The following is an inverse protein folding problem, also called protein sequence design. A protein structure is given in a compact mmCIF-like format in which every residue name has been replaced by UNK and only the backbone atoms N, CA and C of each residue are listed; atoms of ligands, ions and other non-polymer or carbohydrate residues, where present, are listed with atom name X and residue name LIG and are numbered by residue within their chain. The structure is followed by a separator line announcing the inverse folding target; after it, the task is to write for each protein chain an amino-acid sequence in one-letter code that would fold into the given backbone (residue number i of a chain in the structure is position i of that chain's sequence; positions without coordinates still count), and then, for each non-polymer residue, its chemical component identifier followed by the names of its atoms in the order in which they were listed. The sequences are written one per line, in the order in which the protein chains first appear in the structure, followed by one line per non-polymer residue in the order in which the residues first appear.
data_IF_619526699071
#
_entry.id   IF_619526699071
#
_cell.length_a   1.000
_cell.length_b   1.000
_cell.length_c   1.000
_cell.angle_alpha   90.00
_cell.angle_beta   90.00
_cell.angle_gamma   90.00
#
_symmetry.space_group_name_H-M   'P 1'
#
loop_
_entity.id
_entity.type
_entity.pdbx_description
1 polymer ?
#
# COMPACT_ATOMS: atom_id res chain seq x y z
N UNK A 1 -0.35 35.25 2.65
CA UNK A 1 1.28 36.39 3.41
C UNK A 1 2.09 35.60 4.01
N UNK A 2 3.03 35.01 3.75
CA UNK A 2 4.26 34.62 4.55
C UNK A 2 5.15 34.80 3.41
N UNK A 3 6.44 35.11 4.65
CA UNK A 3 7.91 35.53 4.08
C UNK A 3 8.30 37.07 3.43
N UNK A 4 7.45 37.61 3.52
CA UNK A 4 7.94 39.28 3.59
C UNK A 4 8.54 40.14 5.09
N UNK A 5 9.05 40.10 4.97
CA UNK A 5 9.85 41.08 5.96
C UNK A 5 9.55 42.60 5.83
N UNK A 6 8.97 43.19 7.26
CA UNK A 6 9.05 44.58 6.86
C UNK A 6 9.52 44.94 7.95
N UNK A 7 10.20 47.03 7.58
CA UNK A 7 10.67 47.14 8.80
C UNK A 7 9.61 48.16 9.46
N UNK A 8 9.59 48.51 10.89
CA UNK A 8 8.04 48.99 11.76
C UNK A 8 9.31 50.16 12.15
N UNK A 9 9.10 51.06 11.73
CA UNK A 9 9.90 52.69 12.61
C UNK A 9 8.62 53.31 13.65
N UNK A 10 8.72 53.34 14.69
CA UNK A 10 8.47 53.37 15.57
C UNK A 10 9.05 54.65 17.23
N UNK A 11 9.03 55.94 17.19
CA UNK A 11 9.24 56.31 18.17
C UNK A 11 9.23 56.08 19.36
N UNK A 12 9.94 56.01 20.88
CA UNK A 12 9.51 55.82 21.98
C UNK A 12 8.72 55.89 22.95
N UNK A 13 8.34 57.70 22.54
CA UNK A 13 6.76 58.25 22.94
C UNK A 13 6.13 58.45 22.46
N UNK A 14 5.99 57.75 20.69
CA UNK A 14 4.87 58.38 19.38
C UNK A 14 3.45 57.45 19.19
N UNK A 15 2.31 57.82 19.43
CA UNK A 15 1.53 56.97 19.03
C UNK A 15 1.03 56.50 17.79
N UNK A 16 2.31 57.00 17.02
CA UNK A 16 2.13 56.27 15.31
C UNK A 16 3.23 56.02 15.15
N UNK A 17 3.05 54.56 14.18
CA UNK A 17 3.39 53.65 13.59
C UNK A 17 4.03 53.86 12.58
N UNK A 18 5.28 53.92 11.77
CA UNK A 18 4.87 53.68 10.34
C UNK A 18 5.58 52.52 9.64
N UNK A 19 5.68 51.79 8.57
CA UNK A 19 5.84 50.32 8.04
C UNK A 19 6.70 50.54 6.68
N UNK A 20 7.51 50.56 6.79
CA UNK A 20 8.46 50.28 5.54
C UNK A 20 8.73 49.17 4.47
N UNK A 21 8.06 49.58 3.41
CA UNK A 21 8.35 48.07 2.53
C UNK A 21 9.25 48.19 1.09
N UNK A 22 9.91 47.57 0.37
CA UNK A 22 10.31 48.16 -0.41
C UNK A 22 10.78 49.92 -0.49
N UNK A 23 11.23 50.07 0.61
CA UNK A 23 11.90 51.62 0.43
C UNK A 23 10.67 52.75 0.23
N UNK A 24 9.38 52.30 0.21
CA UNK A 24 8.55 53.35 0.10
C UNK A 24 7.74 52.79 2.01
N UNK A 25 7.41 54.21 2.53
CA UNK A 25 6.84 54.30 3.87
C UNK A 25 5.15 54.63 3.71
N UNK A 26 4.78 53.64 4.81
CA UNK A 26 2.99 53.71 5.12
C UNK A 26 2.57 53.90 6.49
N UNK A 27 2.00 54.70 6.24
CA UNK A 27 1.30 55.24 7.70
C UNK A 27 0.82 57.09 7.98
N UNK A 28 0.59 57.21 9.03
CA UNK A 28 0.96 56.85 10.20
C UNK A 28 -0.60 55.78 10.26
N UNK A 29 -0.03 54.77 11.18
CA UNK A 29 -1.03 53.86 11.92
C UNK A 29 -1.20 53.82 13.08
N UNK A 30 -2.30 54.15 14.20
CA UNK A 30 -2.86 54.55 15.69
C UNK A 30 -2.78 53.36 16.33
N UNK A 31 -2.68 53.02 17.44
CA UNK A 31 -3.08 51.84 18.82
C UNK A 31 -5.03 51.64 18.32
N UNK A 32 -5.52 51.05 18.07
CA UNK A 32 -7.14 50.53 18.58
C UNK A 32 -7.35 50.54 20.47
N UNK A 33 -6.12 50.54 21.06
CA UNK A 33 -5.81 50.59 22.80
C UNK A 33 -4.79 50.87 23.23
N UNK A 34 -4.64 51.33 24.13
CA UNK A 34 -3.52 51.45 24.94
C UNK A 34 -2.24 51.92 24.00
N UNK A 35 -0.32 51.98 25.01
CA UNK A 35 0.36 52.22 24.39
C UNK A 35 1.06 50.63 23.57
N UNK A 36 1.57 50.35 22.57
CA UNK A 36 1.92 49.57 21.94
C UNK A 36 3.36 48.86 22.58
N UNK A 37 2.53 47.83 23.06
CA UNK A 37 3.79 47.34 24.03
C UNK A 37 5.14 46.72 23.17
N UNK A 38 6.31 47.31 23.28
CA UNK A 38 7.24 46.63 22.79
C UNK A 38 7.57 45.45 23.08
N UNK A 39 8.02 44.28 22.29
CA UNK A 39 8.73 43.16 22.70
C UNK A 39 7.47 42.20 23.12
N UNK A 40 5.85 42.66 23.16
CA UNK A 40 4.85 41.63 23.70
C UNK A 40 3.91 41.92 22.61
N UNK A 41 4.21 40.95 21.32
CA UNK A 41 3.33 40.62 20.65
C UNK A 41 2.14 39.21 21.16
N UNK A 42 0.89 39.46 20.51
CA UNK A 42 0.40 38.27 20.90
C UNK A 42 0.83 36.84 19.80
N UNK A 43 1.53 36.09 19.96
CA UNK A 43 1.22 35.24 19.92
C UNK A 43 0.33 34.51 19.67
N UNK A 44 -0.55 33.73 18.74
CA UNK A 44 -2.05 33.09 18.47
C UNK A 44 -1.06 31.57 19.05
N UNK A 45 -2.14 31.05 19.58
CA UNK A 45 -2.03 29.53 20.10
C UNK A 45 -1.96 28.85 19.20
N UNK A 46 -0.77 27.71 18.12
CA UNK A 46 -1.25 26.79 17.25
C UNK A 46 -2.13 26.13 17.36
N UNK A 47 -2.90 25.83 16.30
CA UNK A 47 -4.07 25.58 16.26
C UNK A 47 -3.99 23.87 15.89
N UNK A 48 -4.72 22.65 15.64
CA UNK A 48 -5.12 21.71 15.56
C UNK A 48 -4.73 21.70 13.90
N UNK A 49 -4.33 22.51 13.06
CA UNK A 49 -3.85 22.52 11.57
C UNK A 49 -2.50 22.85 11.96
N UNK A 50 -1.74 23.49 12.68
CA UNK A 50 -0.29 23.58 12.80
C UNK A 50 0.30 22.33 13.15
N UNK A 51 0.21 21.94 14.41
CA UNK A 51 -0.19 20.60 14.61
C UNK A 51 0.04 19.26 13.99
N UNK A 52 -1.12 19.28 13.12
CA UNK A 52 -0.94 18.19 11.90
C UNK A 52 -0.28 18.54 10.77
N UNK A 53 0.48 19.60 10.33
CA UNK A 53 1.39 20.07 9.78
C UNK A 53 2.72 19.63 9.87
N UNK A 54 2.78 19.99 11.33
CA UNK A 54 4.02 19.00 11.90
C UNK A 54 4.70 18.08 12.09
N UNK A 55 3.38 17.02 12.43
CA UNK A 55 3.26 15.86 11.86
C UNK A 55 3.23 15.24 10.53
N UNK A 56 2.91 16.06 10.13
CA UNK A 56 3.02 15.21 8.53
C UNK A 56 4.47 15.79 7.72
N UNK A 57 5.34 16.74 8.89
CA UNK A 57 6.53 16.92 8.15
C UNK A 57 7.19 15.54 9.21
N UNK A 58 7.09 15.54 10.68
CA UNK A 58 8.26 14.73 11.06
C UNK A 58 7.90 13.24 10.50
N UNK A 59 6.56 12.90 10.05
CA UNK A 59 6.44 11.39 9.28
C UNK A 59 7.00 11.54 7.78
N UNK A 60 6.74 12.58 7.12
CA UNK A 60 7.83 12.80 5.97
C UNK A 60 9.41 12.37 6.30
N UNK A 61 9.74 13.15 6.97
CA UNK A 61 10.64 12.99 7.15
C UNK A 61 11.69 11.31 7.46
N UNK A 62 10.95 10.74 8.43
CA UNK A 62 11.18 9.54 8.81
C UNK A 62 11.06 8.09 7.31
N UNK A 63 10.23 8.62 6.47
CA UNK A 63 9.67 8.22 5.27
C UNK A 63 10.84 8.80 4.18
N UNK A 64 11.77 9.34 4.43
CA UNK A 64 12.49 9.98 3.51
C UNK A 64 11.59 11.00 2.35
N UNK A 65 10.65 11.46 2.42
CA UNK A 65 9.93 11.90 1.43
C UNK A 65 10.14 13.31 1.10
N UNK A 66 10.53 13.99 0.57
CA UNK A 66 10.18 15.53 0.01
C UNK A 66 8.67 16.02 -0.12
N UNK A 67 8.55 16.72 0.24
CA UNK A 67 7.54 17.55 0.61
C UNK A 67 6.64 17.66 -0.57
N UNK A 68 7.51 18.21 -1.81
CA UNK A 68 7.11 17.76 -3.13
C UNK A 68 6.39 16.82 -3.89
N UNK A 69 6.68 15.69 -3.42
CA UNK A 69 5.59 14.35 -3.43
C UNK A 69 4.15 14.18 -3.17
N UNK A 70 4.10 15.34 -1.75
CA UNK A 70 2.74 15.92 -2.10
C UNK A 70 1.83 16.83 -2.66
N UNK A 71 2.38 17.53 -3.62
CA UNK A 71 2.14 18.02 -4.46
C UNK A 71 1.71 17.61 -5.66
N UNK A 72 1.62 16.24 -6.03
CA UNK A 72 0.94 15.31 -7.28
C UNK A 72 1.75 15.59 -8.45
N UNK A 73 3.10 15.65 -8.58
CA UNK A 73 4.10 15.59 -9.39
C UNK A 73 5.25 14.46 -9.03
N UNK A 74 5.63 14.32 -9.99
CA UNK A 74 6.20 12.90 -10.43
C UNK A 74 7.07 12.50 -8.98
N UNK A 75 6.88 11.74 -7.88
CA UNK A 75 7.11 11.15 -7.19
C UNK A 75 8.66 10.44 -7.10
N UNK A 76 9.30 10.98 -7.20
CA UNK A 76 11.12 10.60 -7.18
C UNK A 76 11.38 10.00 -5.67
N UNK A 77 11.13 8.78 -5.47
CA UNK A 77 11.85 8.34 -3.96
C UNK A 77 13.15 8.07 -4.30
N UNK A 78 13.99 8.93 -3.62
CA UNK A 78 15.27 9.01 -2.99
C UNK A 78 15.56 7.90 -2.78
N UNK A 79 16.72 6.71 -3.19
CA UNK A 79 17.16 5.95 -2.89
C UNK A 79 18.00 6.21 -1.44
N UNK A 80 17.66 4.89 -0.21
CA UNK A 80 18.26 5.71 0.95
C UNK A 80 19.96 5.20 0.83
N UNK A 81 20.44 5.84 1.56
CA UNK A 81 22.16 6.36 1.19
C UNK A 81 22.45 5.31 2.02
N UNK A 82 22.01 4.43 2.92
CA UNK A 82 22.50 3.37 3.46
C UNK A 82 21.96 2.26 2.73
N UNK A 83 22.87 1.22 2.05
CA UNK A 83 22.27 -0.22 1.91
C UNK A 83 22.09 -0.64 2.48
N UNK A 84 21.14 -1.27 2.67
CA UNK A 84 20.67 -2.13 3.95
C UNK A 84 21.25 -3.44 2.81
N UNK A 85 21.80 -4.20 3.24
CA UNK A 85 21.99 -5.80 2.50
C UNK A 85 20.36 -6.73 3.38
N UNK A 86 19.57 -6.45 2.71
CA UNK A 86 18.73 -7.77 3.02
C UNK A 86 18.71 -8.80 2.42
N UNK A 87 18.51 -9.98 3.44
CA UNK A 87 18.72 -11.64 2.96
C UNK A 87 17.72 -11.54 2.46
N UNK A 88 18.77 -12.30 0.85
CA UNK A 88 18.32 -12.92 -0.18
C UNK A 88 17.54 -14.28 -0.19
N UNK A 89 16.77 -14.72 0.22
CA UNK A 89 16.19 -15.92 0.22
C UNK A 89 15.68 -16.33 -1.33
N UNK A 90 16.18 -17.29 -1.60
CA UNK A 90 15.80 -18.07 -3.05
C UNK A 90 14.44 -18.18 -3.07
N UNK A 91 13.63 -18.31 -3.60
CA UNK A 91 12.68 -18.67 -4.01
C UNK A 91 12.07 -20.62 -4.03
N UNK A 92 10.92 -20.83 -3.22
CA UNK A 92 10.66 -22.21 -2.69
C UNK A 92 9.63 -22.56 -3.30
N UNK A 93 9.39 -22.93 -4.97
CA UNK A 93 8.43 -22.63 -5.61
C UNK A 93 7.53 -23.96 -5.09
N UNK A 94 8.19 -25.75 -4.79
CA UNK A 94 7.77 -26.30 -4.34
C UNK A 94 6.52 -26.19 -3.05
N UNK A 95 7.20 -25.52 -1.99
CA UNK A 95 6.53 -24.77 -1.15
C UNK A 95 5.35 -24.21 -1.39
N UNK A 96 5.02 -23.61 -2.88
CA UNK A 96 4.04 -22.95 -2.96
C UNK A 96 3.02 -23.75 -3.56
N UNK A 97 2.93 -24.85 -4.30
CA UNK A 97 2.11 -25.75 -5.05
C UNK A 97 0.72 -25.76 -4.10
N UNK A 98 -0.33 -25.80 -4.25
CA UNK A 98 -1.41 -26.01 -3.75
C UNK A 98 -2.03 -27.29 -3.95
N UNK A 99 -1.98 -28.02 -2.15
CA UNK A 99 -2.52 -29.14 -1.89
C UNK A 99 -4.12 -29.15 -1.27
N UNK A 100 -4.28 -29.86 -1.52
CA UNK A 100 -6.07 -29.83 -1.05
C UNK A 100 -5.61 -30.52 0.39
N UNK A 101 -6.49 -29.50 1.27
CA UNK A 101 -6.58 -29.68 2.78
C UNK A 101 -6.83 -31.07 2.82
N UNK A 102 -7.84 -32.16 2.27
CA UNK A 102 -8.28 -33.24 2.47
C UNK A 102 -8.40 -34.39 1.55
N UNK A 103 -8.36 -35.80 1.67
CA UNK A 103 -8.57 -36.84 0.89
C UNK A 103 -10.29 -36.24 0.04
N UNK A 104 -11.16 -35.78 1.15
CA UNK A 104 -12.90 -35.25 1.13
C UNK A 104 -12.68 -34.09 -0.62
N UNK A 105 -11.96 -32.98 -0.14
CA UNK A 105 -11.69 -31.87 -0.92
C UNK A 105 -10.80 -32.45 -2.48
N UNK A 106 -10.19 -33.23 -2.23
CA UNK A 106 -9.61 -33.69 -3.77
C UNK A 106 -10.09 -34.39 -4.20
N UNK A 107 -11.54 -35.32 -3.74
CA UNK A 107 -11.88 -36.20 -4.47
C UNK A 107 -13.55 -35.51 -5.14
N UNK A 108 -14.06 -33.95 -4.20
CA UNK A 108 -15.06 -33.45 -4.85
C UNK A 108 -13.95 -32.23 -6.21
N UNK A 109 -12.67 -32.27 -6.14
CA UNK A 109 -12.13 -31.26 -7.08
C UNK A 109 -12.31 -32.02 -8.63
N UNK A 110 -12.12 -33.39 -8.02
CA UNK A 110 -11.87 -34.54 -9.20
C UNK A 110 -13.50 -34.27 -10.00
N UNK A 111 -14.69 -35.04 -8.69
CA UNK A 111 -16.05 -34.69 -9.34
C UNK A 111 -16.50 -33.42 -10.28
N UNK A 112 -15.87 -32.07 -9.57
CA UNK A 112 -16.11 -31.01 -10.33
C UNK A 112 -15.34 -31.09 -12.10
N UNK A 113 -14.28 -31.22 -11.70
CA UNK A 113 -13.50 -31.63 -12.77
C UNK A 113 -14.26 -32.33 -13.90
N UNK A 114 -14.47 -33.68 -13.80
CA UNK A 114 -15.26 -34.38 -14.62
C UNK A 114 -16.81 -34.12 -14.47
N UNK A 115 -17.42 -33.18 -14.29
CA UNK A 115 -19.05 -32.62 -14.22
C UNK A 115 -19.54 -33.58 -14.08
N UNK A 116 -19.37 -34.83 -12.99
CA UNK A 116 -20.34 -36.37 -12.70
C UNK A 116 -19.94 -36.23 -11.28
N UNK A 117 -21.13 -36.69 -10.31
CA UNK A 117 -20.36 -37.41 -9.07
C UNK A 117 -20.14 -38.71 -9.18
N UNK A 118 -18.79 -39.05 -8.60
CA UNK A 118 -18.10 -39.73 -8.53
C UNK A 118 -19.17 -41.26 -7.91
N UNK A 119 -20.21 -40.66 -7.47
CA UNK A 119 -21.18 -41.94 -7.38
C UNK A 119 -21.69 -42.77 -8.36
N UNK A 120 -21.82 -42.22 -9.73
CA UNK A 120 -21.99 -42.50 -11.15
C UNK A 120 -20.58 -43.42 -12.14
N UNK A 121 -19.70 -43.10 -11.24
CA UNK A 121 -18.62 -43.74 -12.05
C UNK A 121 -18.10 -45.23 -11.85
N UNK A 122 -18.15 -46.05 -12.78
CA UNK A 122 -17.59 -47.30 -12.33
C UNK A 122 -16.83 -47.96 -11.26
N UNK A 123 -16.81 -48.96 -10.63
CA UNK A 123 -16.22 -49.71 -9.94
C UNK A 123 -14.37 -49.02 -10.22
N UNK A 124 -13.81 -49.14 -11.25
CA UNK A 124 -12.77 -49.34 -11.93
C UNK A 124 -12.06 -47.97 -11.94
N UNK A 125 -13.07 -46.76 -12.29
CA UNK A 125 -12.57 -45.66 -12.70
C UNK A 125 -12.61 -45.15 -10.80
N UNK A 126 -12.96 -45.59 -10.35
CA UNK A 126 -13.62 -44.89 -9.18
C UNK A 126 -12.56 -45.62 -8.10
N UNK A 127 -12.00 -46.80 -8.00
CA UNK A 127 -10.74 -47.03 -7.53
C UNK A 127 -9.46 -46.81 -7.64
N UNK A 128 -9.57 -46.15 -9.07
CA UNK A 128 -7.69 -45.38 -9.30
C UNK A 128 -8.00 -44.08 -8.88
N UNK A 129 -8.95 -43.34 -9.04
CA UNK A 129 -9.54 -41.79 -8.03
C UNK A 129 -8.70 -41.62 -6.83
N UNK A 130 -9.09 -43.08 -6.19
CA UNK A 130 -9.10 -43.36 -5.07
C UNK A 130 -7.33 -43.55 -4.52
N UNK A 131 -6.76 -44.48 -5.41
CA UNK A 131 -5.63 -44.61 -5.67
C UNK A 131 -4.52 -43.33 -5.71
N UNK A 132 -4.84 -42.70 -6.61
CA UNK A 132 -4.42 -41.44 -7.16
C UNK A 132 -4.52 -40.21 -5.72
N UNK A 133 -5.22 -39.90 -5.31
CA UNK A 133 -5.78 -38.70 -4.09
C UNK A 133 -5.16 -40.22 -2.94
N UNK A 134 -4.70 -41.30 -2.59
CA UNK A 134 -4.00 -41.70 -1.64
C UNK A 134 -2.55 -41.61 -1.82
N UNK A 135 -2.19 -41.68 -2.93
CA UNK A 135 -0.60 -41.12 -3.35
C UNK A 135 -0.04 -39.72 -3.23
N UNK A 136 -1.08 -38.74 -3.62
CA UNK A 136 -0.58 -37.50 -3.30
C UNK A 136 -1.83 -36.49 -3.57
N UNK A 137 -2.00 -35.37 -2.73
CA UNK A 137 -2.60 -34.22 -2.80
C UNK A 137 -2.21 -33.10 -3.09
N UNK A 138 -1.51 -32.68 -4.13
CA UNK A 138 -0.51 -32.00 -5.55
C UNK A 138 -2.43 -31.80 -6.68
N UNK A 139 -2.52 -30.67 -6.03
CA UNK A 139 -4.12 -30.44 -7.12
C UNK A 139 -3.63 -30.58 -8.69
N UNK A 140 -2.00 -30.04 -8.72
CA UNK A 140 -1.79 -30.84 -10.41
C UNK A 140 -2.08 -32.13 -10.79
N UNK A 141 -0.85 -32.66 -9.50
CA UNK A 141 -0.63 -34.32 -9.73
C UNK A 141 -2.10 -34.63 -10.58
N UNK A 142 -2.71 -34.61 -8.97
CA UNK A 142 -4.10 -35.32 -9.14
C UNK A 142 -4.65 -34.80 -10.34
N UNK A 143 -5.01 -33.54 -10.56
CA UNK A 143 -6.12 -33.24 -12.02
C UNK A 143 -5.39 -33.81 -13.45
N UNK A 144 -4.15 -34.08 -13.25
CA UNK A 144 -3.34 -34.26 -14.61
C UNK A 144 -3.29 -36.04 -14.83
N UNK A 145 -3.17 -36.65 -13.82
CA UNK A 145 -3.25 -37.56 -13.45
C UNK A 145 -4.86 -38.40 -13.94
N UNK A 146 -6.09 -37.54 -13.10
CA UNK A 146 -7.37 -38.16 -13.62
C UNK A 146 -7.68 -37.69 -15.10
N UNK A 147 -7.31 -36.59 -15.63
CA UNK A 147 -7.44 -36.30 -17.04
C UNK A 147 -6.86 -37.22 -18.13
N UNK A 148 -5.53 -37.42 -17.92
CA UNK A 148 -4.86 -38.24 -18.54
C UNK A 148 -5.76 -39.96 -18.79
N UNK A 149 -5.86 -40.17 -18.04
CA UNK A 149 -6.74 -41.63 -17.73
C UNK A 149 -8.13 -41.73 -18.27
N UNK A 150 -9.26 -40.42 -18.10
CA UNK A 150 -10.06 -40.68 -18.87
C UNK A 150 -10.04 -40.24 -20.40
N UNK A 151 -8.96 -39.75 -20.63
CA UNK A 151 -8.76 -38.96 -22.15
C UNK A 151 -8.60 -40.26 -22.89
N UNK A 152 -7.62 -40.81 -22.36
CA UNK A 152 -6.95 -42.13 -22.69
C UNK A 152 -8.28 -43.42 -22.49
N UNK A 153 -8.87 -43.64 -21.89
CA UNK A 153 -10.34 -43.88 -22.12
C UNK A 153 -11.11 -44.19 -23.27
N UNK A 154 -11.54 -42.67 -23.59
CA UNK A 154 -12.42 -41.99 -24.53
C UNK A 154 -11.86 -42.87 -26.36
N UNK A 155 -10.46 -42.62 -26.21
CA UNK A 155 -10.08 -43.32 -26.95
C UNK A 155 -10.01 -44.04 -27.85
N UNK A 156 -10.11 -45.31 -26.77
CA UNK A 156 -10.34 -46.42 -26.82
C UNK A 156 -11.73 -47.43 -27.36
N UNK A 157 -12.60 -46.95 -26.90
CA UNK A 157 -14.41 -47.05 -27.34
C UNK A 157 -14.62 -46.29 -28.89
N UNK A 158 -14.31 -45.14 -29.54
CA UNK A 158 -14.35 -45.00 -29.96
C UNK A 158 -13.88 -45.30 -31.82
N UNK A 159 -13.48 -46.50 -32.00
CA UNK A 159 -12.74 -47.38 -33.40
C UNK A 159 -13.60 -48.70 -33.25
N UNK A 160 -15.13 -48.50 -33.29
CA UNK A 160 -15.60 -49.51 -34.02
C UNK A 160 -17.40 -48.98 -34.19
N UNK A 161 -17.52 -49.13 -35.49
CA UNK A 161 -18.88 -48.65 -36.34
C UNK A 161 -18.88 -47.64 -36.74
#
# INVERSE_FOLDING_TARGET
MAGESVVLLWGLFDNELYAEFNGERFGPFYPVSGPIPLHRYRAFSRGKADERSERIRSLADQLGLPIAALAGNDVRLTPSAVPVELPRLPFDAEAHEYHFPSVIAAKLAVANELAQPLAKLSKEDLAFIHQVVSETLIRRVVLERVRSYFRNKKTGDEHAG
#
